data_IF_892077799299
#
_entry.id   IF_892077799299
#
_cell.length_a   1.000
_cell.length_b   1.000
_cell.length_c   1.000
_cell.angle_alpha   90.00
_cell.angle_beta   90.00
_cell.angle_gamma   90.00
#
_symmetry.space_group_name_H-M   'P 1'
#
loop_
_entity.id
_entity.type
_entity.pdbx_description
1 polymer ?
#
# COMPACT_ATOMS: atom_id res chain seq x y z
N UNK A 1 0.25 -18.96 -18.26
CA UNK A 1 -0.50 -20.41 -18.52
C UNK A 1 -1.92 -19.60 -19.45
N UNK A 2 -2.32 -19.90 -20.57
CA UNK A 2 -3.50 -20.22 -21.42
C UNK A 2 -4.48 -20.99 -20.38
N UNK A 3 -5.37 -19.73 -19.85
CA UNK A 3 -6.16 -20.89 -19.03
C UNK A 3 -7.02 -21.77 -19.72
N UNK A 4 -7.39 -23.14 -19.49
CA UNK A 4 -8.33 -23.95 -20.39
C UNK A 4 -9.30 -23.24 -20.33
N UNK A 5 -10.31 -23.70 -21.06
CA UNK A 5 -11.90 -23.12 -21.30
C UNK A 5 -12.55 -24.37 -20.52
N UNK A 6 -13.17 -24.22 -19.81
CA UNK A 6 -14.29 -25.38 -18.77
C UNK A 6 -15.39 -25.87 -20.07
N UNK A 7 -15.26 -27.37 -19.73
CA UNK A 7 -16.57 -27.83 -20.40
C UNK A 7 -17.70 -26.71 -20.87
N UNK A 8 -17.94 -25.77 -20.15
CA UNK A 8 -19.19 -25.01 -20.35
C UNK A 8 -18.97 -23.67 -19.81
N UNK A 9 -19.33 -22.54 -20.51
CA UNK A 9 -18.86 -20.83 -20.27
C UNK A 9 -19.81 -20.02 -20.67
N UNK A 10 -19.82 -18.91 -20.00
CA UNK A 10 -20.73 -17.68 -20.73
C UNK A 10 -19.18 -16.71 -20.88
N UNK A 11 -19.50 -16.29 -22.48
CA UNK A 11 -18.86 -15.54 -22.80
C UNK A 11 -19.29 -14.45 -23.65
N UNK A 12 -19.17 -12.59 -23.55
CA UNK A 12 -19.56 -12.29 -24.00
C UNK A 12 -18.91 -11.29 -25.18
N UNK A 13 -20.03 -11.19 -26.20
CA UNK A 13 -19.89 -10.96 -27.37
C UNK A 13 -19.33 -9.43 -27.77
N UNK A 14 -18.39 -8.89 -28.24
CA UNK A 14 -17.75 -8.09 -28.43
C UNK A 14 -18.57 -7.00 -29.87
N UNK A 15 -19.15 -7.88 -30.88
CA UNK A 15 -19.31 -7.23 -32.14
C UNK A 15 -19.44 -8.21 -33.28
N UNK A 16 -19.97 -8.26 -34.05
CA UNK A 16 -19.80 -9.11 -35.32
C UNK A 16 -18.84 -8.32 -36.29
N UNK A 17 -17.59 -9.15 -36.86
CA UNK A 17 -16.82 -8.51 -37.94
C UNK A 17 -17.24 -8.70 -39.26
N UNK A 18 -17.63 -7.71 -40.22
CA UNK A 18 -18.03 -7.91 -40.99
C UNK A 18 -17.16 -8.77 -42.09
N UNK A 19 -15.84 -8.43 -42.29
CA UNK A 19 -15.01 -8.29 -43.24
C UNK A 19 -14.49 -10.10 -43.08
N UNK A 20 -14.38 -10.65 -41.71
CA UNK A 20 -14.06 -12.27 -41.30
C UNK A 20 -15.24 -13.25 -40.92
N UNK A 21 -16.57 -12.24 -41.48
CA UNK A 21 -17.49 -12.85 -41.11
C UNK A 21 -18.06 -13.10 -39.90
N UNK A 22 -17.44 -13.45 -38.83
CA UNK A 22 -17.20 -13.79 -37.52
C UNK A 22 -17.93 -12.84 -36.38
N UNK A 23 -18.07 -13.65 -35.38
CA UNK A 23 -18.61 -12.85 -33.75
C UNK A 23 -17.53 -12.82 -33.04
N UNK A 24 -17.14 -12.11 -32.50
CA UNK A 24 -15.95 -11.70 -31.37
C UNK A 24 -16.52 -11.78 -29.78
N UNK A 25 -15.41 -12.58 -29.37
CA UNK A 25 -16.48 -12.65 -28.21
C UNK A 25 -14.87 -12.55 -27.17
N UNK A 26 -14.66 -12.29 -25.87
CA UNK A 26 -14.42 -12.38 -24.62
C UNK A 26 -15.03 -13.07 -23.38
N UNK A 27 -14.00 -14.14 -22.72
CA UNK A 27 -14.00 -15.17 -21.91
C UNK A 27 -13.03 -14.98 -20.74
N UNK A 28 -13.29 -13.96 -19.35
CA UNK A 28 -12.49 -13.56 -18.83
C UNK A 28 -11.53 -12.24 -19.40
N UNK A 29 -10.17 -13.06 -19.53
CA UNK A 29 -9.30 -12.72 -20.31
C UNK A 29 -8.91 -12.78 -21.47
N UNK A 30 -9.60 -13.85 -22.36
CA UNK A 30 -8.87 -14.87 -23.46
C UNK A 30 -10.03 -14.47 -24.43
N UNK A 31 -10.09 -13.98 -25.80
CA UNK A 31 -10.66 -13.29 -27.09
C UNK A 31 -10.57 -14.26 -27.64
N UNK A 32 -12.04 -14.77 -28.69
CA UNK A 32 -12.08 -16.27 -29.50
C UNK A 32 -12.85 -15.48 -30.32
N UNK A 33 -12.48 -15.58 -31.89
CA UNK A 33 -14.03 -15.64 -32.86
C UNK A 33 -14.44 -16.73 -33.33
N UNK A 34 -15.89 -16.26 -33.74
CA UNK A 34 -16.49 -17.43 -34.06
C UNK A 34 -17.35 -17.39 -35.11
N UNK A 35 -17.35 -17.94 -36.37
CA UNK A 35 -18.53 -18.40 -37.37
C UNK A 35 -19.86 -19.20 -36.39
N UNK A 36 -20.60 -18.46 -36.53
CA UNK A 36 -21.75 -18.59 -35.33
C UNK A 36 -23.04 -18.94 -36.59
N UNK A 37 -24.44 -19.53 -36.37
CA UNK A 37 -25.23 -19.67 -37.14
C UNK A 37 -26.54 -18.85 -37.12
N UNK A 38 -26.83 -18.26 -38.10
CA UNK A 38 -27.85 -16.90 -38.23
C UNK A 38 -29.00 -17.34 -36.99
N UNK A 39 -29.61 -18.43 -36.97
CA UNK A 39 -30.67 -18.88 -35.93
C UNK A 39 -30.27 -18.52 -34.30
N UNK A 40 -29.28 -17.93 -34.36
CA UNK A 40 -28.99 -17.28 -32.54
C UNK A 40 -28.55 -16.42 -32.37
N UNK A 41 -29.92 -15.04 -32.64
CA UNK A 41 -29.71 -14.00 -32.55
C UNK A 41 -28.90 -13.23 -31.66
N UNK A 42 -27.54 -13.06 -31.97
CA UNK A 42 -26.26 -12.96 -31.01
C UNK A 42 -26.06 -11.22 -31.87
N UNK A 43 -26.04 -10.42 -30.63
CA UNK A 43 -25.89 -9.00 -30.54
C UNK A 43 -24.35 -8.41 -29.75
N UNK A 44 -23.95 -7.25 -30.06
CA UNK A 44 -22.93 -6.67 -29.52
C UNK A 44 -23.72 -6.60 -27.67
N UNK A 45 -22.27 -6.93 -27.15
CA UNK A 45 -22.99 -7.18 -25.89
C UNK A 45 -23.73 -8.09 -25.46
N UNK A 46 -24.10 -9.35 -26.07
CA UNK A 46 -24.85 -10.34 -25.62
C UNK A 46 -24.37 -11.19 -24.82
N UNK A 47 -24.44 -12.03 -24.04
CA UNK A 47 -24.28 -13.11 -22.94
C UNK A 47 -24.79 -14.34 -23.79
N UNK A 48 -23.46 -15.17 -24.55
CA UNK A 48 -23.55 -16.55 -24.79
C UNK A 48 -22.82 -17.81 -24.30
N UNK A 49 -23.74 -18.95 -23.89
CA UNK A 49 -23.48 -20.04 -23.35
C UNK A 49 -23.19 -20.81 -24.40
N UNK A 50 -21.53 -21.25 -24.04
CA UNK A 50 -20.79 -22.34 -24.77
C UNK A 50 -20.52 -23.40 -24.27
N UNK A 51 -20.67 -24.72 -25.01
CA UNK A 51 -19.86 -25.86 -25.17
C UNK A 51 -18.50 -25.71 -25.28
N UNK A 52 -17.45 -26.18 -24.54
CA UNK A 52 -15.89 -26.41 -25.15
C UNK A 52 -15.95 -27.83 -25.21
N UNK A 53 -15.24 -28.13 -26.61
CA UNK A 53 -15.27 -29.78 -26.62
C UNK A 53 -13.92 -30.06 -27.73
N UNK A 54 -12.57 -30.21 -27.45
CA UNK A 54 -12.09 -30.65 -28.01
C UNK A 54 -11.22 -29.21 -28.79
N UNK A 55 -10.71 -28.15 -27.76
CA UNK A 55 -10.60 -26.99 -28.43
C UNK A 55 -11.42 -26.23 -29.57
N UNK A 56 -12.70 -26.85 -29.76
CA UNK A 56 -13.51 -26.37 -30.23
C UNK A 56 -14.95 -25.47 -29.42
N UNK A 57 -15.20 -24.74 -29.61
CA UNK A 57 -16.42 -23.34 -29.16
C UNK A 57 -17.71 -23.75 -29.75
N UNK A 58 -18.38 -24.59 -29.51
CA UNK A 58 -20.09 -24.45 -29.55
C UNK A 58 -20.93 -23.47 -28.91
N UNK A 59 -21.47 -22.34 -29.75
CA UNK A 59 -22.38 -21.37 -28.77
C UNK A 59 -24.17 -22.22 -28.58
N UNK A 60 -24.38 -22.37 -27.88
CA UNK A 60 -25.79 -23.34 -27.15
C UNK A 60 -27.07 -22.14 -26.91
N UNK A 61 -27.06 -21.36 -26.49
CA UNK A 61 -27.95 -20.26 -25.66
C UNK A 61 -27.49 -18.88 -25.43
N UNK A 62 -27.83 -17.56 -26.20
CA UNK A 62 -28.08 -15.85 -25.82
C UNK A 62 -28.67 -16.55 -24.15
N UNK A 63 -27.81 -15.87 -23.48
CA UNK A 63 -28.25 -15.99 -22.23
C UNK A 63 -29.16 -14.40 -21.74
N UNK A 64 -28.60 -13.61 -22.25
CA UNK A 64 -28.74 -12.31 -22.30
C UNK A 64 -28.45 -11.34 -23.31
N UNK A 65 -29.24 -10.27 -24.09
CA UNK A 65 -29.02 -9.69 -24.75
C UNK A 65 -29.24 -7.80 -23.73
N UNK A 66 -28.27 -7.33 -24.03
CA UNK A 66 -28.47 -6.17 -23.21
C UNK A 66 -29.38 -4.86 -24.12
N UNK A 67 -30.40 -4.29 -23.48
CA UNK A 67 -30.82 -3.31 -24.46
C UNK A 67 -30.22 -2.10 -24.70
N UNK A 68 -29.35 -1.59 -24.88
CA UNK A 68 -28.37 -0.62 -24.74
C UNK A 68 -27.25 -0.84 -26.19
N UNK A 69 -27.19 -2.09 -26.26
CA UNK A 69 -25.81 -2.34 -26.81
C UNK A 69 -24.63 -2.84 -25.43
N UNK A 70 -23.20 -2.32 -26.55
CA UNK A 70 -22.14 -2.59 -25.66
C UNK A 70 -21.51 -0.80 -25.74
N UNK A 71 -21.48 -0.79 -24.33
CA UNK A 71 -20.33 0.49 -24.65
C UNK A 71 -19.10 0.49 -24.52
N UNK A 72 -18.19 1.34 -25.37
CA UNK A 72 -16.71 0.63 -25.51
C UNK A 72 -16.22 0.91 -23.78
N UNK A 73 -16.34 2.14 -22.98
CA UNK A 73 -16.36 2.33 -21.75
C UNK A 73 -17.05 2.26 -20.89
N UNK A 74 -18.17 1.05 -21.07
CA UNK A 74 -18.85 0.11 -19.82
C UNK A 74 -17.94 -0.43 -19.04
N UNK A 75 -19.02 -0.84 -17.92
CA UNK A 75 -18.66 -1.76 -16.70
C UNK A 75 -18.37 -3.10 -17.75
N UNK A 76 -18.95 -3.71 -18.71
CA UNK A 76 -18.72 -4.86 -19.57
C UNK A 76 -17.22 -5.14 -20.27
N UNK A 77 -16.69 -4.05 -20.06
CA UNK A 77 -15.18 -3.92 -20.55
C UNK A 77 -14.28 -3.38 -19.57
N UNK A 78 -14.56 -2.72 -18.76
CA UNK A 78 -13.67 -1.50 -18.01
C UNK A 78 -12.58 -2.41 -17.14
N UNK A 79 -12.44 -3.69 -16.93
CA UNK A 79 -11.79 -4.47 -16.52
C UNK A 79 -10.95 -5.19 -17.31
N UNK A 80 -11.53 -5.46 -18.17
CA UNK A 80 -11.22 -6.56 -19.01
C UNK A 80 -10.19 -5.70 -20.54
N UNK A 81 -10.12 -4.21 -20.34
CA UNK A 81 -9.61 -3.67 -21.60
C UNK A 81 -7.78 -3.67 -21.41
N UNK A 82 -6.87 -4.71 -22.09
CA UNK A 82 -5.49 -4.27 -22.46
C UNK A 82 -5.53 -2.55 -22.50
N UNK A 83 -5.10 -1.77 -21.93
CA UNK A 83 -4.72 -0.77 -21.80
C UNK A 83 -2.95 -0.92 -21.32
N UNK A 84 -3.29 -1.88 -20.34
CA UNK A 84 -2.02 -1.77 -19.74
C UNK A 84 -2.31 -3.63 -19.78
N UNK A 85 -1.20 -4.29 -20.11
CA UNK A 85 -0.51 -5.41 -19.23
C UNK A 85 0.55 -5.44 -17.92
N UNK A 86 -0.10 -6.22 -17.00
CA UNK A 86 -1.24 -6.67 -17.47
C UNK A 86 -2.49 -6.48 -17.05
N UNK A 87 -3.98 -6.80 -17.64
CA UNK A 87 -5.07 -6.56 -17.81
C UNK A 87 -5.67 -5.66 -15.90
N UNK A 88 -6.38 -4.81 -16.09
CA UNK A 88 -6.84 -5.12 -14.81
C UNK A 88 -7.53 -5.62 -14.11
N UNK A 89 -8.76 -6.87 -14.83
CA UNK A 89 -9.08 -8.45 -14.19
C UNK A 89 -7.86 -9.02 -14.07
N UNK A 90 -6.77 -8.92 -14.21
CA UNK A 90 -5.56 -10.25 -13.67
C UNK A 90 -4.80 -9.53 -12.78
N UNK A 91 -4.59 -8.44 -12.53
CA UNK A 91 -4.23 -7.58 -11.43
C UNK A 91 -5.52 -7.94 -9.84
N UNK A 92 -6.72 -7.85 -10.16
CA UNK A 92 -7.53 -8.68 -9.27
C UNK A 92 -7.52 -9.55 -8.68
N UNK A 93 -7.12 -10.46 -9.55
CA UNK A 93 -6.86 -12.08 -9.26
C UNK A 93 -5.86 -12.30 -8.65
N UNK A 94 -4.87 -11.48 -9.42
CA UNK A 94 -3.35 -12.04 -8.24
C UNK A 94 -3.51 -11.11 -6.96
N UNK A 95 -4.38 -9.79 -6.68
CA UNK A 95 -4.84 -9.80 -5.48
C UNK A 95 -5.49 -10.66 -4.29
N UNK A 96 -6.46 -11.19 -5.02
CA UNK A 96 -6.99 -12.41 -4.31
C UNK A 96 -6.19 -13.52 -3.80
N UNK A 97 -4.97 -13.83 -5.11
CA UNK A 97 -3.95 -15.04 -4.29
C UNK A 97 -3.12 -14.64 -3.74
N UNK A 98 -2.87 -13.49 -3.56
CA UNK A 98 -1.59 -12.62 -2.63
C UNK A 98 -2.64 -12.80 -1.44
N UNK A 99 -3.13 -12.19 -1.32
CA UNK A 99 -4.30 -12.07 0.15
C UNK A 99 -4.34 -13.18 0.92
N UNK A 100 -4.53 -14.33 -0.15
CA UNK A 100 -5.22 -15.54 0.45
C UNK A 100 -3.69 -15.92 1.45
N UNK A 101 -2.61 -15.97 0.23
CA UNK A 101 -0.84 -15.97 0.78
C UNK A 101 -0.49 -15.54 1.79
N UNK A 102 -1.25 -14.25 1.90
CA UNK A 102 -0.57 -13.52 3.24
C UNK A 102 -1.42 -14.12 4.63
N UNK A 103 -2.47 -14.32 4.21
CA UNK A 103 -3.16 -14.91 5.21
C UNK A 103 -2.47 -16.54 5.79
N UNK A 104 -2.06 -17.62 4.66
CA UNK A 104 -2.00 -18.38 4.93
C UNK A 104 -0.25 -18.36 5.62
N UNK A 105 0.39 -17.47 5.32
CA UNK A 105 1.35 -17.05 5.90
C UNK A 105 1.58 -16.89 7.51
N UNK A 106 0.82 -15.90 7.95
CA UNK A 106 0.74 -15.48 9.22
C UNK A 106 -0.05 -16.61 9.70
N UNK A 107 -0.63 -17.66 9.41
CA UNK A 107 -1.11 -18.68 10.19
C UNK A 107 -0.29 -19.28 10.54
N UNK A 108 0.54 -19.59 9.55
CA UNK A 108 2.04 -21.05 9.66
C UNK A 108 2.69 -20.15 10.93
N UNK A 109 3.01 -18.67 11.04
CA UNK A 109 3.80 -18.08 11.44
C UNK A 109 2.97 -18.06 13.52
N UNK A 110 1.88 -18.62 13.40
CA UNK A 110 1.28 -18.87 14.81
C UNK A 110 0.25 -17.18 15.25
N UNK A 111 -0.06 -16.02 13.91
CA UNK A 111 -0.31 -15.11 14.11
C UNK A 111 -2.08 -15.02 14.35
N UNK A 112 -2.81 -14.36 15.17
CA UNK A 112 -4.11 -14.40 15.00
C UNK A 112 -4.67 -13.12 14.58
N UNK A 113 -5.69 -13.34 13.47
CA UNK A 113 -6.36 -12.27 12.55
C UNK A 113 -7.25 -11.76 13.34
N UNK A 114 -6.80 -10.16 13.36
CA UNK A 114 -7.88 -9.55 14.28
C UNK A 114 -8.67 -8.50 13.69
N UNK A 115 -9.94 -8.09 13.40
CA UNK A 115 -10.34 -7.06 13.20
C UNK A 115 -10.97 -5.59 14.16
N UNK A 116 -10.29 -4.98 13.94
CA UNK A 116 -10.56 -3.56 14.80
C UNK A 116 -11.45 -2.53 14.34
N UNK A 117 -12.15 -1.84 14.88
CA UNK A 117 -12.95 -0.57 14.63
C UNK A 117 -12.33 0.10 13.08
N UNK A 118 -13.33 0.66 12.21
CA UNK A 118 -12.74 0.93 11.26
C UNK A 118 -13.41 2.92 11.58
N UNK A 119 -14.02 2.89 12.56
CA UNK A 119 -14.58 4.64 12.99
C UNK A 119 -14.24 4.43 14.43
N UNK A 120 -13.48 5.43 14.90
CA UNK A 120 -12.71 6.07 15.91
C UNK A 120 -13.14 7.31 16.25
N UNK A 121 -13.27 7.44 17.60
CA UNK A 121 -13.91 8.90 18.54
C UNK A 121 -11.99 9.43 18.04
N UNK A 122 -11.18 8.90 18.70
CA UNK A 122 -10.09 9.97 18.37
C UNK A 122 -9.25 9.45 17.52
N UNK A 123 -8.63 9.95 16.58
CA UNK A 123 -7.62 9.17 15.53
C UNK A 123 -6.42 9.91 15.74
N UNK A 124 -5.31 8.98 14.89
CA UNK A 124 -3.80 9.21 15.25
C UNK A 124 -3.53 11.14 14.91
N UNK A 125 -3.23 11.99 16.08
CA UNK A 125 -3.15 13.02 15.69
C UNK A 125 -1.85 13.39 14.18
N UNK A 126 -0.90 12.71 14.04
CA UNK A 126 -0.10 12.96 12.88
C UNK A 126 -0.33 13.92 11.91
N UNK A 127 -0.06 15.24 11.66
CA UNK A 127 0.05 16.35 11.06
C UNK A 127 0.11 16.08 9.84
N UNK A 128 0.66 15.53 9.34
CA UNK A 128 0.73 15.47 7.62
C UNK A 128 -0.63 14.72 7.23
N UNK A 129 -1.67 14.09 8.05
CA UNK A 129 -2.73 13.19 7.23
C UNK A 129 -3.77 14.25 7.72
N UNK A 130 -4.66 14.17 6.12
CA UNK A 130 -6.10 14.62 6.19
C UNK A 130 -6.79 13.60 6.55
N UNK A 131 -7.51 13.95 7.57
CA UNK A 131 -8.41 12.81 8.51
C UNK A 131 -9.64 12.74 7.80
N UNK A 132 -10.78 11.93 7.95
CA UNK A 132 -12.27 11.55 7.30
C UNK A 132 -13.09 11.73 8.48
N UNK A 133 -13.99 12.83 8.22
CA UNK A 133 -14.96 12.61 9.12
C UNK A 133 -16.08 12.56 9.10
N UNK A 134 -16.71 11.55 10.13
CA UNK A 134 -17.76 10.34 9.79
C UNK A 134 -18.79 10.79 11.06
N UNK A 135 -19.62 11.46 10.95
CA UNK A 135 -20.95 11.71 12.11
C UNK A 135 -20.33 12.17 13.14
N UNK A 136 -20.54 10.63 14.00
CA UNK A 136 -19.16 11.59 15.40
C UNK A 136 -17.95 10.86 15.79
N UNK A 137 -17.17 10.78 14.98
CA UNK A 137 -15.71 10.28 14.82
C UNK A 137 -15.34 10.84 13.46
N UNK A 138 -14.11 9.51 13.51
CA UNK A 138 -13.05 9.62 12.19
C UNK A 138 -13.15 8.39 11.29
N UNK A 139 -12.99 8.45 10.64
CA UNK A 139 -12.41 6.85 9.69
C UNK A 139 -11.28 6.74 10.42
N UNK A 140 -10.94 5.65 10.12
CA UNK A 140 -8.93 5.58 11.15
C UNK A 140 -7.72 5.57 9.54
N UNK A 141 -6.94 5.67 9.85
CA UNK A 141 -5.91 6.05 8.99
C UNK A 141 -4.90 4.84 8.99
N UNK A 142 -5.03 4.17 10.21
CA UNK A 142 -4.59 2.86 10.37
C UNK A 142 -4.85 2.60 11.31
N UNK A 143 -5.28 0.91 12.13
CA UNK A 143 -5.49 0.36 13.05
C UNK A 143 -5.01 -0.11 14.42
N UNK A 144 -3.19 0.73 14.16
CA UNK A 144 -2.73 1.16 15.27
C UNK A 144 -2.80 0.93 16.76
N UNK A 145 -3.54 1.82 17.07
CA UNK A 145 -3.68 2.20 18.67
C UNK A 145 -4.57 1.21 18.82
N UNK A 146 -5.92 0.69 18.34
CA UNK A 146 -6.52 -0.35 19.01
C UNK A 146 -5.85 -1.71 18.92
N UNK A 147 -5.17 -1.84 17.87
CA UNK A 147 -4.04 -3.42 17.83
C UNK A 147 -3.04 -3.23 18.88
N UNK A 148 -2.11 -2.67 19.31
CA UNK A 148 -1.35 -2.16 20.15
C UNK A 148 -2.16 -2.21 21.77
N UNK A 149 -3.21 -1.85 21.99
CA UNK A 149 -4.28 -1.86 23.27
C UNK A 149 -4.51 -3.28 23.01
N UNK A 150 -4.72 -4.03 22.07
CA UNK A 150 -4.70 -5.64 22.56
C UNK A 150 -3.41 -6.09 23.40
N UNK A 151 -2.08 -5.64 22.48
CA UNK A 151 -1.15 -6.21 23.06
C UNK A 151 -0.87 -6.10 24.44
N UNK A 152 -1.55 -4.80 24.96
CA UNK A 152 -1.51 -4.18 26.45
C UNK A 152 -2.26 -5.87 27.40
N UNK A 153 -3.11 -5.55 26.73
CA UNK A 153 -4.35 -7.00 26.98
C UNK A 153 -4.04 -8.26 26.83
N UNK A 154 -2.47 -8.87 26.11
CA UNK A 154 -1.88 -9.94 26.24
C UNK A 154 -2.11 -10.87 25.18
N UNK A 155 -2.55 -10.29 24.25
CA UNK A 155 -2.27 -10.69 22.79
C UNK A 155 -0.55 -10.50 22.01
N UNK A 156 -0.01 -11.28 21.87
CA UNK A 156 1.49 -11.70 21.51
C UNK A 156 1.82 -11.33 20.08
N UNK A 157 1.22 -12.15 19.18
CA UNK A 157 1.14 -12.18 17.58
C UNK A 157 -0.25 -12.00 17.17
N UNK A 158 -0.48 -10.36 16.40
CA UNK A 158 -1.66 -10.43 15.49
C UNK A 158 -1.51 -9.39 14.32
N UNK A 159 -2.55 -9.58 13.54
CA UNK A 159 -2.32 -9.35 12.48
C UNK A 159 -3.62 -8.86 12.07
N UNK A 160 -3.91 -8.00 11.16
CA UNK A 160 -4.82 -7.27 10.50
C UNK A 160 -5.04 -6.75 9.16
N UNK A 161 -5.96 -7.48 8.36
CA UNK A 161 -5.65 -6.41 7.18
C UNK A 161 -7.38 -5.64 6.62
N UNK A 162 -7.07 -4.61 6.61
CA UNK A 162 -8.02 -3.49 7.00
C UNK A 162 -8.12 -2.37 5.75
N UNK A 163 -9.22 -1.68 5.43
CA UNK A 163 -9.77 -0.61 4.82
C UNK A 163 -8.78 0.35 5.41
N UNK A 164 -7.76 1.71 5.03
CA UNK A 164 -7.69 2.88 5.75
C UNK A 164 -7.91 3.84 5.13
N UNK A 165 -8.09 5.23 5.44
CA UNK A 165 -8.71 6.25 4.72
C UNK A 165 -7.79 7.55 4.96
N UNK A 166 -7.11 8.35 4.15
CA UNK A 166 -6.84 9.29 4.42
C UNK A 166 -7.07 10.30 2.74
N UNK A 167 -7.77 11.28 3.70
CA UNK A 167 -8.28 12.68 2.83
C UNK A 167 -7.23 13.15 2.16
N UNK A 168 -7.97 13.21 0.87
CA UNK A 168 -7.10 14.04 -0.18
C UNK A 168 -5.89 13.41 -0.65
N UNK A 169 -5.55 12.16 -0.38
CA UNK A 169 -4.51 11.58 -1.04
C UNK A 169 -4.57 11.06 -2.36
N UNK A 170 -4.49 11.66 -3.29
CA UNK A 170 -5.23 10.98 -4.85
C UNK A 170 -3.70 10.88 -5.31
N UNK A 171 -3.55 10.38 -6.02
CA UNK A 171 -2.24 10.39 -6.88
C UNK A 171 -1.77 8.73 -8.08
N UNK A 172 -0.86 8.34 -8.10
CA UNK A 172 -0.30 7.40 -8.87
C UNK A 172 -0.35 6.29 -8.06
N UNK A 173 0.00 6.15 -6.89
CA UNK A 173 0.25 5.23 -5.74
C UNK A 173 -0.15 5.69 -4.67
N UNK A 174 -1.53 6.75 -4.74
CA UNK A 174 -2.30 7.37 -3.51
C UNK A 174 -3.87 6.70 -3.90
N UNK A 175 -4.76 6.27 -2.52
CA UNK A 175 -6.24 6.54 -2.88
C UNK A 175 -6.62 6.95 -1.79
N UNK A 176 -7.84 7.90 -1.65
CA UNK A 176 -8.02 7.88 -0.45
C UNK A 176 -8.80 7.08 0.84
N UNK A 177 -9.18 5.93 0.18
CA UNK A 177 -9.45 4.87 0.66
C UNK A 177 -8.65 3.64 0.29
N UNK A 178 -7.69 3.02 1.13
CA UNK A 178 -6.57 1.71 0.79
C UNK A 178 -6.63 0.48 1.33
N UNK A 179 -5.98 0.17 1.49
CA UNK A 179 -6.45 -1.80 2.55
C UNK A 179 -4.45 -1.53 2.89
N UNK A 180 -4.85 -1.84 3.97
CA UNK A 180 -3.46 -2.26 4.96
C UNK A 180 -3.25 -3.15 6.01
N UNK A 181 -2.26 -4.07 5.53
CA UNK A 181 -1.98 -5.23 6.27
C UNK A 181 -1.11 -4.55 7.60
N UNK A 182 -1.46 -5.04 8.54
CA UNK A 182 -0.71 -4.28 9.74
C UNK A 182 -0.07 -5.95 10.50
N UNK A 183 0.71 -6.04 11.10
CA UNK A 183 1.19 -6.58 12.53
C UNK A 183 2.18 -6.98 12.96
N UNK A 184 1.79 -7.45 14.12
CA UNK A 184 2.77 -6.79 15.55
C UNK A 184 3.06 -8.11 16.13
N UNK A 185 3.91 -8.39 17.15
CA UNK A 185 5.05 -9.38 18.00
C UNK A 185 5.38 -8.43 19.11
N UNK A 186 5.41 -9.34 20.23
CA UNK A 186 5.65 -8.90 21.48
C UNK A 186 6.69 -10.10 21.76
N UNK A 187 7.56 -8.87 22.56
CA UNK A 187 8.87 -9.28 22.84
C UNK A 187 10.22 -9.31 21.40
N UNK A 188 9.93 -8.69 20.61
CA UNK A 188 10.83 -8.80 19.30
C UNK A 188 11.07 -7.15 19.08
N UNK A 189 11.96 -7.18 18.17
CA UNK A 189 12.57 -5.83 17.99
C UNK A 189 12.46 -5.34 16.17
N UNK A 190 12.59 -3.85 15.27
CA UNK A 190 11.88 -3.94 13.92
C UNK A 190 13.05 -4.75 13.45
N UNK A 191 14.20 -5.35 13.81
CA UNK A 191 15.21 -6.43 13.03
C UNK A 191 14.32 -7.74 12.30
N UNK A 192 13.10 -7.90 13.76
CA UNK A 192 12.34 -9.56 13.24
C UNK A 192 11.13 -8.81 12.31
N UNK A 193 11.16 -7.71 12.41
CA UNK A 193 9.67 -6.95 11.28
C UNK A 193 10.52 -7.13 9.72
N UNK A 194 11.94 -6.65 9.71
CA UNK A 194 12.20 -6.50 8.55
C UNK A 194 12.30 -8.29 7.76
N UNK A 195 13.13 -9.45 9.08
CA UNK A 195 12.79 -10.79 8.10
C UNK A 195 11.47 -11.21 7.60
N UNK A 196 10.52 -10.53 8.68
CA UNK A 196 9.09 -11.19 8.49
C UNK A 196 8.43 -10.80 7.24
N UNK A 197 9.08 -9.50 6.77
CA UNK A 197 8.48 -8.97 5.27
C UNK A 197 9.03 -9.54 4.30
N UNK A 198 10.60 -9.88 4.57
CA UNK A 198 11.19 -10.75 3.71
C UNK A 198 10.79 -11.93 3.48
N UNK A 199 10.26 -12.97 4.29
CA UNK A 199 9.84 -14.25 4.40
C UNK A 199 8.52 -13.99 3.68
N UNK A 200 7.58 -13.00 4.17
CA UNK A 200 6.03 -12.79 3.73
C UNK A 200 6.34 -12.73 2.17
N UNK A 201 6.88 -12.05 1.54
CA UNK A 201 7.20 -12.06 -0.20
C UNK A 201 7.46 -12.93 -0.44
N UNK A 202 8.80 -13.67 -0.14
CA UNK A 202 9.43 -14.80 -0.37
C UNK A 202 8.29 -15.38 -0.63
N UNK A 203 7.14 -15.61 0.43
CA UNK A 203 6.24 -16.91 0.18
C UNK A 203 5.29 -16.76 -0.64
N UNK A 204 4.90 -15.42 -1.34
CA UNK A 204 4.16 -15.32 -2.30
C UNK A 204 3.85 -15.50 -3.43
N UNK A 205 2.96 -16.35 -4.25
CA UNK A 205 2.95 -17.39 -5.20
C UNK A 205 3.18 -16.65 -6.87
N UNK A 206 4.55 -17.08 -7.09
CA UNK A 206 4.89 -16.47 -8.01
C UNK A 206 4.52 -16.93 -9.49
N UNK A 207 3.44 -17.26 -9.53
CA UNK A 207 2.71 -17.21 -10.93
C UNK A 207 1.86 -16.41 -10.94
N UNK A 208 1.59 -15.46 -10.00
CA UNK A 208 1.00 -14.18 -9.84
C UNK A 208 1.62 -12.74 -9.84
N UNK A 209 3.19 -12.79 -9.91
CA UNK A 209 4.36 -12.00 -9.64
C UNK A 209 4.70 -11.40 -11.11
N UNK A 210 5.03 -10.67 -11.42
CA UNK A 210 6.01 -10.17 -12.93
C UNK A 210 7.22 -11.03 -12.62
N UNK A 211 7.52 -11.63 -13.73
CA UNK A 211 8.83 -12.41 -13.64
C UNK A 211 10.13 -11.26 -13.19
N UNK A 212 10.09 -9.94 -13.94
CA UNK A 212 11.15 -9.19 -13.39
C UNK A 212 11.46 -9.04 -11.78
N UNK A 213 10.22 -9.15 -11.18
CA UNK A 213 10.42 -8.87 -9.06
C UNK A 213 10.73 -10.49 -9.15
N UNK A 214 10.90 -11.24 -9.58
CA UNK A 214 11.55 -12.42 -9.07
C UNK A 214 13.13 -12.52 -8.65
N UNK A 215 13.59 -11.87 -9.24
CA UNK A 215 15.08 -11.30 -9.26
C UNK A 215 14.95 -10.54 -7.90
N UNK A 216 14.67 -9.46 -7.37
CA UNK A 216 14.11 -8.87 -6.55
C UNK A 216 13.62 -9.51 -5.31
N UNK A 217 12.87 -9.77 -5.84
CA UNK A 217 12.56 -11.10 -4.38
C UNK A 217 13.59 -11.90 -3.64
N UNK A 218 14.60 -12.57 -4.42
CA UNK A 218 15.78 -13.45 -4.34
C UNK A 218 16.86 -12.40 -3.51
N UNK A 219 17.95 -13.17 -2.69
CA UNK A 219 18.84 -12.54 -2.15
C UNK A 219 18.00 -11.86 -0.91
N UNK A 220 19.23 -10.99 -0.26
CA UNK A 220 19.19 -10.40 0.40
C UNK A 220 19.04 -8.91 0.39
N UNK A 221 18.04 -8.07 0.86
CA UNK A 221 17.50 -6.82 1.08
C UNK A 221 19.02 -5.48 1.50
N UNK A 222 18.90 -4.72 0.89
CA UNK A 222 19.60 -3.59 1.04
C UNK A 222 19.26 -2.92 2.26
N UNK A 223 19.88 -3.02 3.32
CA UNK A 223 19.93 -2.75 4.75
C UNK A 223 21.02 -1.49 4.93
N UNK A 224 20.33 0.03 5.08
CA UNK A 224 21.07 1.42 4.74
C UNK A 224 20.44 1.84 5.81
N UNK A 225 21.16 2.61 6.53
CA UNK A 225 21.05 4.07 7.30
C UNK A 225 20.39 5.12 6.57
N UNK A 226 19.75 6.29 7.44
CA UNK A 226 19.34 7.52 6.99
C UNK A 226 20.55 8.27 6.70
N UNK A 227 21.72 8.46 7.53
CA UNK A 227 23.12 8.90 7.74
C UNK A 227 23.73 8.46 6.22
N UNK A 228 23.93 7.19 6.06
CA UNK A 228 24.60 6.59 5.08
C UNK A 228 23.95 7.20 3.84
N UNK A 229 22.41 7.10 3.84
CA UNK A 229 22.08 7.98 2.47
C UNK A 229 22.51 9.60 2.23
N UNK A 230 22.56 10.01 3.48
CA UNK A 230 22.79 11.72 3.63
C UNK A 230 24.40 11.46 3.28
N UNK A 231 25.07 10.77 3.25
CA UNK A 231 26.68 11.17 3.41
C UNK A 231 26.56 10.70 1.97
N UNK A 232 26.25 9.78 1.07
CA UNK A 232 26.23 8.85 0.15
C UNK A 232 25.84 10.51 -1.51
N UNK A 233 24.31 11.40 -0.70
CA UNK A 233 24.28 11.79 -1.44
C UNK A 233 24.03 13.66 -1.36
N UNK A 234 23.89 13.83 -0.03
CA UNK A 234 24.25 15.33 0.42
C UNK A 234 25.79 15.58 0.82
N UNK A 235 26.60 14.63 1.41
CA UNK A 235 27.59 14.39 1.84
C UNK A 235 27.74 15.37 3.29
N UNK A 236 26.69 14.62 4.04
CA UNK A 236 26.54 15.24 4.91
C UNK A 236 26.11 14.06 6.21
N UNK A 237 26.13 13.92 7.65
CA UNK A 237 25.78 13.16 8.66
C UNK A 237 24.83 13.89 9.38
N UNK A 238 23.37 13.32 9.87
CA UNK A 238 22.64 14.30 11.22
C UNK A 238 23.35 13.67 12.78
N UNK A 239 23.16 15.00 13.60
CA UNK A 239 23.06 14.09 14.86
C UNK A 239 21.44 14.27 15.46
N UNK A 240 21.25 13.08 16.52
CA UNK A 240 19.56 12.74 17.40
C UNK A 240 19.40 14.65 16.88
N UNK A 241 20.08 15.86 17.94
CA UNK A 241 20.24 17.00 18.74
C UNK A 241 20.05 17.88 17.40
N UNK A 242 20.61 17.95 16.28
CA UNK A 242 20.08 18.92 15.07
C UNK A 242 18.80 19.15 14.80
N UNK A 243 18.73 20.89 14.81
CA UNK A 243 17.91 21.47 14.39
C UNK A 243 17.88 21.85 13.19
N UNK A 244 16.86 22.17 12.85
CA UNK A 244 16.43 22.90 11.08
C UNK A 244 17.83 23.84 10.90
N UNK A 245 18.42 25.19 11.71
CA UNK A 245 19.79 25.37 11.31
C UNK A 245 21.03 24.95 11.43
N UNK A 246 21.16 23.83 11.88
CA UNK A 246 22.13 22.64 11.67
C UNK A 246 21.56 22.21 10.46
N UNK A 247 20.90 21.60 9.86
CA UNK A 247 20.38 20.93 8.64
C UNK A 247 20.69 22.08 7.94
N UNK A 248 20.67 23.57 7.95
CA UNK A 248 20.80 24.72 6.84
C UNK A 248 22.48 24.69 6.99
N UNK A 249 23.07 24.92 7.75
CA UNK A 249 24.15 25.09 8.10
C UNK A 249 24.97 23.29 7.18
N UNK A 250 24.89 22.60 7.59
CA UNK A 250 25.20 21.40 6.41
C UNK A 250 24.93 21.33 5.52
N UNK A 251 23.75 21.62 4.99
CA UNK A 251 23.46 21.89 3.81
C UNK A 251 24.49 23.12 2.64
N UNK A 252 24.61 24.02 3.23
CA UNK A 252 25.64 25.28 3.22
C UNK A 252 27.22 24.96 2.99
N UNK A 253 27.55 24.33 3.74
CA UNK A 253 28.94 23.75 3.88
C UNK A 253 29.12 22.76 3.09
N UNK A 254 28.43 21.76 2.51
CA UNK A 254 28.76 20.75 1.65
C UNK A 254 27.79 21.54 -0.07
N UNK A 255 27.75 22.98 -0.01
CA UNK A 255 27.67 23.15 -1.38
C UNK A 255 26.09 23.48 -1.96
N UNK A 256 25.11 22.67 -1.16
CA UNK A 256 23.86 22.68 -1.66
C UNK A 256 22.73 24.36 -1.59
N UNK A 257 23.65 25.27 -1.55
CA UNK A 257 22.92 26.76 -1.49
C UNK A 257 22.00 27.03 -2.73
N UNK A 258 22.74 26.28 -3.95
CA UNK A 258 21.36 26.51 -4.97
C UNK A 258 19.94 25.65 -5.06
N UNK A 259 20.22 24.84 -3.91
CA UNK A 259 18.92 23.53 -3.64
C UNK A 259 18.09 24.53 -2.66
N UNK A 260 19.03 25.08 -1.85
CA UNK A 260 17.93 25.75 -0.70
C UNK A 260 17.35 26.99 -1.52
N UNK A 261 18.08 27.67 -1.97
CA UNK A 261 17.41 28.57 -3.00
C UNK A 261 16.02 28.28 -4.00
N UNK A 262 16.44 27.42 -4.65
CA UNK A 262 15.51 26.83 -5.75
C UNK A 262 14.29 25.94 -4.90
N UNK A 263 14.29 25.76 -3.44
CA UNK A 263 13.40 24.72 -2.70
C UNK A 263 12.74 26.60 -1.83
N UNK A 264 13.33 27.41 -1.87
CA UNK A 264 12.66 28.89 -1.22
C UNK A 264 12.76 28.86 0.80
N UNK A 265 13.38 27.48 0.86
CA UNK A 265 14.05 27.43 2.53
C UNK A 265 14.44 28.32 2.92
N UNK A 266 13.59 29.44 3.71
CA UNK A 266 13.75 30.36 4.97
C UNK A 266 14.17 29.90 6.18
N UNK A 267 13.04 30.01 6.55
CA UNK A 267 12.94 29.36 8.65
C UNK A 267 12.20 28.62 8.37
N UNK A 268 11.97 27.62 8.26
CA UNK A 268 11.26 26.56 8.31
C UNK A 268 12.00 24.93 9.35
N UNK A 269 10.70 24.26 9.55
CA UNK A 269 10.90 23.51 10.85
C UNK A 269 12.29 22.17 10.49
N UNK A 270 12.73 21.32 11.13
CA UNK A 270 13.42 20.52 10.38
C UNK A 270 12.79 19.60 9.80
N UNK A 271 11.50 19.59 10.37
CA UNK A 271 10.78 18.04 9.56
C UNK A 271 10.44 18.56 8.04
N UNK A 272 10.37 20.20 7.75
CA UNK A 272 10.00 20.27 6.36
C UNK A 272 10.96 20.31 5.66
N UNK A 273 12.70 20.92 6.18
CA UNK A 273 13.61 20.69 5.65
C UNK A 273 14.21 19.40 5.50
N UNK A 274 14.27 18.31 6.08
CA UNK A 274 14.62 16.98 6.01
C UNK A 274 13.46 16.30 5.00
N UNK A 275 12.26 16.70 4.83
CA UNK A 275 10.77 16.08 4.05
C UNK A 275 11.30 16.22 2.77
N UNK A 276 11.96 17.70 2.74
CA UNK A 276 12.63 18.14 1.07
C UNK A 276 13.78 17.28 0.59
N UNK A 277 14.99 17.18 1.94
CA UNK A 277 15.46 16.37 0.90
C UNK A 277 15.62 14.88 0.79
N UNK A 278 14.70 14.15 2.08
CA UNK A 278 13.69 13.10 1.58
C UNK A 278 13.07 13.03 0.38
N UNK A 279 12.40 13.99 -0.17
CA UNK A 279 11.93 13.57 -1.55
C UNK A 279 12.57 13.09 -2.80
N UNK A 280 13.69 14.15 -2.53
CA UNK A 280 14.40 13.55 -3.58
C UNK A 280 15.84 12.10 -3.69
N UNK A 281 15.65 12.09 -1.75
CA UNK A 281 16.20 10.51 -1.83
C UNK A 281 15.57 9.27 -2.35
N UNK A 282 14.75 9.20 -1.61
CA UNK A 282 13.17 8.16 -1.82
C UNK A 282 13.26 7.79 -3.01
N UNK A 283 13.18 8.54 -4.36
CA UNK A 283 13.11 8.58 -5.79
C UNK A 283 14.47 7.35 -6.12
N UNK A 284 14.88 7.36 -5.30
CA UNK A 284 16.85 6.80 -6.08
C UNK A 284 16.33 5.42 -5.34
N UNK A 285 15.69 5.11 -4.57
CA UNK A 285 16.29 3.79 -3.57
C UNK A 285 15.06 2.56 -4.06
N UNK A 286 15.06 1.26 -3.83
CA UNK A 286 14.89 0.24 -4.23
C UNK A 286 14.46 -0.93 -5.58
N UNK A 287 15.72 0.39 -6.88
CA UNK A 287 15.50 0.17 -7.99
C UNK A 287 16.03 -1.55 -8.77
N UNK A 288 17.20 -1.39 -7.88
CA UNK A 288 17.92 -3.01 -8.29
C UNK A 288 17.02 -3.87 -7.46
N UNK A 289 17.36 -3.45 -6.15
CA UNK A 289 16.62 -4.64 -4.93
C UNK A 289 15.67 -3.66 -3.61
N UNK A 290 14.52 -4.68 -3.11
CA UNK A 290 13.96 -3.47 -2.05
C UNK A 290 15.41 -2.93 -0.75
N UNK A 291 15.16 -1.86 -0.73
CA UNK A 291 15.84 -1.11 0.45
C UNK A 291 15.17 -1.08 2.03
N UNK A 292 15.68 -1.47 2.62
CA UNK A 292 15.41 -0.92 4.34
C UNK A 292 16.01 0.02 4.53
N UNK A 293 15.76 0.75 5.27
CA UNK A 293 16.01 2.39 5.66
C UNK A 293 15.96 2.40 7.14
N UNK A 294 16.90 2.55 7.88
CA UNK A 294 17.33 2.53 9.37
C UNK A 294 17.42 4.31 10.07
N UNK A 295 17.43 3.68 11.05
CA UNK A 295 17.97 5.32 12.42
C UNK A 295 17.72 6.18 11.39
N UNK A 296 16.25 6.50 11.35
CA UNK A 296 15.54 7.93 11.50
C UNK A 296 16.03 8.79 12.13
N UNK A 297 15.96 10.00 12.37
CA UNK A 297 15.93 10.74 13.21
C UNK A 297 14.94 11.04 13.87
N UNK A 298 14.96 11.29 15.39
CA UNK A 298 14.40 11.48 16.40
C UNK A 298 12.92 12.18 16.04
N UNK A 299 12.98 13.21 15.57
CA UNK A 299 12.07 13.87 14.93
C UNK A 299 11.05 13.33 14.22
N UNK A 300 11.07 12.51 13.60
CA UNK A 300 10.86 10.92 12.62
C UNK A 300 9.82 10.51 13.40
N UNK A 301 10.50 9.92 14.83
CA UNK A 301 10.26 8.75 15.33
C UNK A 301 8.86 8.17 15.35
N UNK A 302 7.94 9.14 15.68
CA UNK A 302 6.21 9.17 15.65
C UNK A 302 6.23 8.11 16.73
N UNK A 303 5.65 7.14 16.45
CA UNK A 303 5.19 5.79 18.05
C UNK A 303 6.65 4.98 17.77
N UNK A 304 8.12 5.20 17.15
CA UNK A 304 8.88 4.63 17.79
C UNK A 304 9.48 4.88 18.93
N UNK A 305 9.86 3.74 19.19
CA UNK A 305 11.38 4.14 20.75
C UNK A 305 12.32 4.40 20.18
N UNK A 306 12.96 5.28 21.00
CA UNK A 306 14.74 5.74 20.26
C UNK A 306 15.71 4.49 20.70
N UNK A 307 16.76 4.36 19.91
CA UNK A 307 18.15 3.04 20.08
C UNK A 307 18.82 4.27 21.41
N UNK A 308 19.85 3.27 21.92
CA UNK A 308 20.66 4.25 22.62
C UNK A 308 21.50 5.23 21.93
N UNK A 309 21.16 5.26 20.69
CA UNK A 309 22.43 6.20 19.86
C UNK A 309 21.66 7.61 19.58
N UNK A 310 19.99 7.65 19.85
CA UNK A 310 19.02 8.70 19.95
C UNK A 310 18.67 8.42 18.49
N UNK A 311 18.70 7.76 17.54
CA UNK A 311 17.60 7.63 16.17
C UNK A 311 16.58 7.10 16.62
N UNK A 312 15.61 7.03 16.17
CA UNK A 312 14.30 5.65 16.21
C UNK A 312 14.33 4.72 15.28
N UNK A 313 14.47 3.44 16.31
CA UNK A 313 13.86 2.11 15.91
C UNK A 313 13.18 1.96 15.20
N UNK A 314 12.85 2.88 13.60
CA UNK A 314 12.23 2.49 12.54
C UNK A 314 12.85 2.15 11.41
N UNK A 315 11.92 1.40 10.66
CA UNK A 315 12.24 0.82 9.68
C UNK A 315 11.14 1.10 8.44
N UNK A 316 11.72 1.63 7.06
CA UNK A 316 10.78 1.80 6.15
C UNK A 316 11.33 0.90 4.98
N UNK A 317 10.39 0.17 4.20
CA UNK A 317 10.76 -0.35 2.99
C UNK A 317 10.58 0.51 1.87
N UNK A 318 11.58 0.68 0.30
CA UNK A 318 11.37 0.93 -0.87
C UNK A 318 11.80 0.40 -1.35
N UNK A 319 10.66 0.51 -2.81
CA UNK A 319 10.27 -0.34 -3.78
C UNK A 319 10.30 0.60 -5.41
N UNK A 320 11.25 1.01 -6.45
CA UNK A 320 11.02 1.81 -7.27
C UNK A 320 10.86 3.26 -6.80
N UNK A 321 11.34 3.48 -5.56
CA UNK A 321 11.43 5.12 -4.97
C UNK A 321 9.73 5.02 -4.32
N UNK A 322 8.97 4.15 -4.15
CA UNK A 322 8.29 4.29 -3.46
C UNK A 322 8.00 3.28 -1.74
N UNK A 323 7.67 4.13 -0.95
CA UNK A 323 7.55 3.24 0.51
C UNK A 323 6.53 2.69 0.35
N UNK A 324 6.52 0.97 0.40
CA UNK A 324 5.93 -0.12 0.95
C UNK A 324 5.13 -0.19 2.32
N UNK A 325 6.55 0.01 3.14
CA UNK A 325 6.30 -0.28 3.81
C UNK A 325 6.98 0.25 5.54
N UNK A 326 6.34 0.49 6.61
CA UNK A 326 7.01 0.78 7.61
C UNK A 326 6.54 0.69 8.89
N UNK A 327 7.57 0.59 9.63
CA UNK A 327 7.56 -0.65 10.92
C UNK A 327 8.67 0.41 12.08
N UNK A 328 8.61 -0.25 13.44
CA UNK A 328 9.31 0.03 14.48
C UNK A 328 9.10 -0.35 15.43
N UNK A 329 10.40 -0.61 16.27
CA UNK A 329 10.03 -0.94 17.82
C UNK A 329 9.23 -0.08 18.61
N UNK A 330 7.97 -0.72 19.00
CA UNK A 330 7.28 0.21 20.00
C UNK A 330 7.68 0.94 20.97
N UNK A 331 7.36 2.27 20.69
CA UNK A 331 7.36 3.31 21.95
C UNK A 331 6.32 2.87 23.28
N UNK A 332 6.66 2.64 24.13
CA UNK A 332 5.87 2.21 25.86
C UNK A 332 5.65 2.95 27.18
N UNK A 333 6.51 3.96 26.72
CA UNK A 333 6.42 4.89 27.66
C UNK A 333 5.10 5.93 27.30
N UNK A 334 4.01 5.75 28.00
CA UNK A 334 3.06 6.77 28.05
C UNK A 334 3.42 8.36 28.14
N UNK A 335 4.43 8.77 28.58
CA UNK A 335 4.64 9.90 28.78
C UNK A 335 5.01 10.91 27.55
N UNK A 336 5.72 10.12 27.25
CA UNK A 336 7.12 10.39 26.04
C UNK A 336 5.95 10.13 24.74
N UNK A 337 4.85 9.14 25.18
CA UNK A 337 3.84 9.33 23.76
C UNK A 337 3.13 10.23 24.02
N UNK A 338 2.49 10.72 24.84
CA UNK A 338 1.86 11.96 25.22
C UNK A 338 2.08 13.11 24.56
N UNK A 339 3.87 13.61 25.13
CA UNK A 339 4.35 14.48 24.70
C UNK A 339 4.20 14.94 23.24
N UNK A 340 4.90 13.73 22.79
CA UNK A 340 4.99 13.51 20.93
C UNK A 340 3.26 14.01 20.52
N UNK A 341 2.49 13.70 20.83
CA UNK A 341 0.90 14.11 20.84
C UNK A 341 0.20 15.13 20.92
N UNK A 342 1.12 15.89 21.63
CA UNK A 342 0.73 17.25 22.24
C UNK A 342 1.67 18.19 20.85
N UNK A 343 2.79 17.97 20.45
CA UNK A 343 3.60 18.22 19.68
C UNK A 343 2.81 18.42 18.05
N UNK A 344 2.44 16.85 17.91
CA UNK A 344 1.60 16.95 16.61
C UNK A 344 0.02 17.49 16.51
N UNK A 345 -0.05 17.77 17.60
CA UNK A 345 -1.58 18.40 17.66
C UNK A 345 -0.89 20.18 17.51
N UNK A 346 -0.19 20.69 18.03
CA UNK A 346 0.57 22.22 17.48
C UNK A 346 0.92 22.01 16.22
N UNK A 347 1.24 21.13 15.73
CA UNK A 347 1.93 21.30 14.45
C UNK A 347 0.50 21.02 13.77
N UNK A 348 -0.36 20.34 13.70
CA UNK A 348 -1.60 20.53 13.10
C UNK A 348 -2.53 21.47 13.33
N UNK A 349 -2.26 22.38 14.28
CA UNK A 349 -2.92 23.48 14.17
C UNK A 349 -2.30 24.75 13.22
N UNK A 350 -1.13 25.21 13.01
CA UNK A 350 -0.16 25.44 12.54
C UNK A 350 0.02 24.97 11.29
N UNK A 351 -0.82 24.03 10.46
CA UNK A 351 -0.89 23.86 9.27
C UNK A 351 -2.16 24.23 8.81
N UNK A 352 -3.18 24.79 9.34
CA UNK A 352 -4.56 24.63 9.46
C UNK A 352 -5.56 23.81 9.44
N UNK A 353 -5.32 22.49 9.85
CA UNK A 353 -5.44 20.84 9.89
C UNK A 353 -6.99 21.06 11.04
N UNK A 354 -7.80 20.43 11.06
CA UNK A 354 -9.05 19.88 11.81
C UNK A 354 -8.05 19.27 13.52
N UNK A 355 -8.61 20.12 14.58
CA UNK A 355 -8.05 19.87 15.90
C UNK A 355 -8.92 18.31 16.02
N UNK A 356 -7.96 17.79 16.45
CA UNK A 356 -8.80 16.38 17.31
C UNK A 356 -8.48 15.93 18.79
N UNK A 357 -9.32 15.35 18.98
CA UNK A 357 -8.71 14.65 20.70
C UNK A 357 -7.74 14.00 20.83
N UNK A 358 -6.96 13.72 21.95
CA UNK A 358 -6.12 12.99 22.05
C UNK A 358 -7.03 11.50 22.11
N UNK A 359 -6.40 10.21 21.85
CA UNK A 359 -6.99 9.02 22.52
C UNK A 359 -6.38 8.84 23.75
N UNK A 360 -7.23 9.22 24.82
CA UNK A 360 -6.54 8.81 26.39
C UNK A 360 -7.15 7.53 26.60
N UNK A 361 -8.17 6.69 25.90
CA UNK A 361 -7.96 5.36 26.19
C UNK A 361 -6.49 4.68 25.72
N UNK A 362 -5.82 5.07 24.81
CA UNK A 362 -5.09 4.42 24.62
C UNK A 362 -3.36 4.89 24.94
N UNK A 363 -3.55 5.83 25.61
CA UNK A 363 -1.91 6.52 27.02
C UNK A 363 -2.78 5.91 27.75
N UNK A 364 -3.57 5.38 28.68
CA UNK A 364 -4.18 4.94 29.80
C UNK A 364 -3.41 3.15 29.78
N UNK A 365 -3.96 2.84 28.30
CA UNK A 365 -3.68 1.62 27.85
C UNK A 365 -1.72 1.12 27.97
N UNK A 366 -1.30 1.71 27.73
CA UNK A 366 -0.28 2.35 27.83
C UNK A 366 0.83 2.36 29.29
N UNK A 367 -0.15 3.32 29.89
CA UNK A 367 0.27 3.22 31.20
C UNK A 367 -0.34 1.82 32.21
N UNK A 368 -1.11 1.17 31.85
CA UNK A 368 -1.11 -0.30 31.98
C UNK A 368 0.19 -1.26 31.89
N UNK A 369 0.99 -0.93 31.00
CA UNK A 369 1.84 -1.78 30.70
C UNK A 369 2.13 -2.32 29.62
N UNK A 370 2.61 -1.42 28.32
CA UNK A 370 2.80 -2.17 27.13
C UNK A 370 4.02 -3.10 26.92
N UNK A 371 3.86 -3.86 26.72
CA UNK A 371 5.34 -5.21 26.73
C UNK A 371 5.80 -4.51 25.51
N UNK A 372 7.41 -4.59 25.75
CA UNK A 372 8.30 -4.50 24.82
C UNK A 372 7.65 -5.53 23.35
N UNK A 373 7.65 -4.40 22.31
CA UNK A 373 7.09 -4.91 20.86
C UNK A 373 7.34 -4.75 19.63
N UNK A 374 7.04 -5.22 18.18
CA UNK A 374 7.67 -3.79 17.18
C UNK A 374 6.11 -4.60 16.41
N UNK A 375 5.98 -3.84 15.77
CA UNK A 375 5.03 -3.77 14.21
C UNK A 375 5.21 -3.34 13.33
N UNK A 376 4.71 -3.30 12.22
CA UNK A 376 4.67 -2.79 10.82
C UNK A 376 3.46 -3.03 10.48
N UNK A 377 3.44 -1.89 9.21
CA UNK A 377 2.56 -1.29 7.99
C UNK A 377 2.66 -1.73 6.86
N UNK A 378 2.17 -2.03 5.90
CA UNK A 378 2.29 -2.48 4.95
C UNK A 378 0.80 -2.17 3.94
N UNK A 379 1.26 -1.32 2.95
CA UNK A 379 0.17 -1.21 2.02
C UNK A 379 0.13 -2.06 0.55
N UNK A 380 -0.90 -2.39 0.79
CA UNK A 380 -1.35 -3.95 0.04
C UNK A 380 -1.41 -3.49 -1.64
N UNK A 381 -2.05 -1.87 -1.56
CA UNK A 381 -1.94 -1.96 -3.17
C UNK A 381 -0.36 -1.45 -3.55
N UNK A 382 0.46 -0.93 -3.03
CA UNK A 382 1.85 -0.44 -3.18
C UNK A 382 2.38 -1.47 -3.54
N UNK A 383 2.27 -2.89 -2.35
CA UNK A 383 3.11 -4.04 -2.76
C UNK A 383 2.24 -4.96 -4.20
N UNK A 384 0.95 -4.92 -4.37
CA UNK A 384 1.11 -5.05 -5.56
C UNK A 384 1.39 -4.52 -7.27
N UNK A 385 1.53 -3.07 -6.88
CA UNK A 385 1.71 -2.37 -7.90
C UNK A 385 3.29 -2.64 -8.37
N UNK A 386 3.88 -2.91 -7.29
CA UNK A 386 5.46 -3.39 -7.47
C UNK A 386 5.58 -4.61 -8.20
N UNK A 387 4.52 -5.78 -7.21
CA UNK A 387 4.91 -7.20 -7.94
C UNK A 387 4.48 -7.71 -9.49
N UNK A 388 3.50 -7.10 -9.36
CA UNK A 388 2.46 -6.75 -11.21
C UNK A 388 3.72 -6.23 -12.39
N UNK A 389 4.40 -5.02 -11.56
CA UNK A 389 4.96 -4.32 -12.19
C UNK A 389 4.11 -3.21 -13.11
N UNK A 390 2.66 -2.52 -12.52
CA UNK A 390 2.23 -1.68 -12.80
C UNK A 390 2.14 -0.41 -12.71
N UNK A 391 1.48 0.64 -13.80
CA UNK A 391 2.15 1.85 -13.50
C UNK A 391 1.40 3.06 -12.51
N UNK A 392 -0.05 2.33 -11.56
CA UNK A 392 -0.20 3.03 -11.01
C UNK A 392 -1.36 2.06 -10.17
N UNK A 393 -2.37 2.80 -8.83
CA UNK A 393 -3.40 1.70 -8.19
C UNK A 393 -4.24 1.73 -8.44
N UNK A 394 -4.83 2.52 -9.54
CA UNK A 394 -5.92 1.97 -9.98
C UNK A 394 -6.30 0.86 -11.22
N UNK A 395 -4.45 0.14 -11.47
CA UNK A 395 -4.22 -1.17 -11.52
C UNK A 395 -4.68 -2.63 -11.10
N UNK A 396 -4.65 -1.46 -9.81
CA UNK A 396 -4.56 -3.06 -8.19
C UNK A 396 -6.10 -2.89 -7.65
N UNK A 397 -7.10 -2.11 -8.10
CA UNK A 397 -8.25 -1.65 -6.99
C UNK A 397 -9.53 -1.88 -7.99
N UNK A 398 -10.34 -2.47 -7.70
CA UNK A 398 -12.02 -2.79 -8.28
C UNK A 398 -12.44 -1.61 -8.75
N UNK A 399 -12.38 -0.33 -8.38
CA UNK A 399 -12.82 0.75 -8.50
C UNK A 399 -11.78 1.74 -7.83
N UNK A 400 -10.67 3.07 -8.31
CA UNK A 400 -10.69 4.04 -7.70
C UNK A 400 -11.46 5.19 -7.57
N UNK A 401 -11.05 6.59 -6.79
CA UNK A 401 -11.56 7.75 -6.27
C UNK A 401 -12.06 8.02 -7.29
N UNK A 402 -11.45 8.53 -8.35
CA UNK A 402 -11.84 9.25 -9.92
C UNK A 402 -13.11 8.02 -10.50
N UNK A 403 -13.60 7.15 -10.01
CA UNK A 403 -14.41 6.05 -10.73
C UNK A 403 -15.73 6.46 -10.56
N UNK A 404 -15.79 6.46 -8.75
CA UNK A 404 -16.82 7.02 -8.15
C UNK A 404 -17.52 8.68 -7.56
N UNK A 405 -16.00 9.07 -7.77
CA UNK A 405 -16.59 10.56 -7.52
C UNK A 405 -16.30 11.47 -8.15
#
# INVERSE_FOLDING_TARGET
MLQEFPPTFIARCLGFDESEEEFHFIWQEQHFSLKVDQNLKITAGALVRFQSSQGKFIPEKVIYTPPKGLKACGDALRWRKLNHSPSRFHCLKARHHILSSIRNWFDQQGFLEVQTPARVKAPNPESHFHLIQCDQGYLVTSPEFQMKRMLVGGFEKIYQISACYRGREVGHWHNPEFTMLEWYRVGDNWQRLCQDLQELTKYLPRAWIDSKQHKMLEGDWKLITVNDLLQEFWQFEIRPTDQAGDLLEKLNKNGHENWINQQRITEESFLVIFGRIWDELEKTLGWEKPCLVTDWPPQLASLAQLSPNGFAERVECYVYGMEIANGFSELTDPNEQQKRFEIELINRNQVGKLDVVLDHQFLDSLGEGMPPSCGMALGIERLLIWLLDVPSIKNVMAFGESEIF
#
